data_IF_009464394786
#
_entry.id   IF_009464394786
#
_cell.length_a   1.000
_cell.length_b   1.000
_cell.length_c   1.000
_cell.angle_alpha   90.00
_cell.angle_beta   90.00
_cell.angle_gamma   90.00
#
_symmetry.space_group_name_H-M   'P 1'
#
loop_
_entity.id
_entity.type
_entity.pdbx_description
1 polymer ?
#
# COMPACT_ATOMS: atom_id res chain seq x y z
N UNK A 1 26.55 22.67 23.30
CA UNK A 1 27.38 23.18 24.07
C UNK A 1 28.39 21.79 24.63
N UNK A 2 29.50 21.49 24.95
CA UNK A 2 30.21 20.91 25.93
C UNK A 2 29.66 20.58 27.59
N UNK A 3 29.16 19.21 27.62
CA UNK A 3 28.53 18.71 29.25
C UNK A 3 30.00 17.89 29.73
N UNK A 4 30.60 19.04 30.97
CA UNK A 4 32.01 17.99 31.41
C UNK A 4 31.32 17.52 32.34
N UNK A 5 31.63 16.43 33.03
CA UNK A 5 31.30 15.74 34.34
C UNK A 5 31.92 16.70 35.49
N UNK A 6 31.53 17.22 36.19
CA UNK A 6 31.98 18.46 37.18
C UNK A 6 33.08 17.90 38.36
N UNK A 7 34.44 18.64 38.10
CA UNK A 7 35.31 18.11 39.01
C UNK A 7 35.31 18.83 40.60
N UNK A 8 34.96 19.60 40.53
CA UNK A 8 34.46 20.68 41.62
C UNK A 8 33.14 21.28 41.71
N UNK A 9 32.80 20.74 42.88
CA UNK A 9 30.92 21.11 43.20
C UNK A 9 31.34 21.88 44.39
N UNK A 10 30.64 23.21 44.66
CA UNK A 10 30.53 24.13 45.90
C UNK A 10 29.93 22.67 46.85
N UNK A 11 30.12 23.23 48.29
CA UNK A 11 29.87 21.88 49.04
C UNK A 11 28.43 22.10 49.39
N UNK A 12 27.29 22.91 49.54
CA UNK A 12 25.68 23.34 49.33
C UNK A 12 25.29 22.73 48.35
N UNK A 13 25.95 22.38 46.71
CA UNK A 13 25.60 21.50 46.20
C UNK A 13 25.79 19.73 46.57
N UNK A 14 26.96 20.22 46.71
CA UNK A 14 27.10 18.59 47.42
C UNK A 14 26.72 18.04 48.16
N UNK A 15 26.08 18.26 49.35
CA UNK A 15 25.14 18.57 50.40
C UNK A 15 23.94 17.76 49.77
N UNK A 16 23.32 19.09 48.89
CA UNK A 16 21.86 18.68 48.08
C UNK A 16 21.72 17.95 46.97
N UNK A 17 22.35 17.23 46.56
CA UNK A 17 22.71 16.45 45.67
C UNK A 17 22.64 15.19 46.40
N UNK A 18 23.48 14.57 47.25
CA UNK A 18 23.46 13.69 48.20
C UNK A 18 22.14 13.26 49.03
N UNK A 19 21.68 14.09 49.38
CA UNK A 19 20.45 14.28 49.78
C UNK A 19 18.69 13.75 49.26
N UNK A 20 19.44 14.29 48.13
CA UNK A 20 18.71 13.80 46.78
C UNK A 20 18.69 12.19 46.65
N UNK A 21 19.95 11.75 45.98
CA UNK A 21 20.72 10.66 45.80
C UNK A 21 19.87 9.65 47.15
N UNK A 22 19.97 9.74 48.33
CA UNK A 22 19.19 8.98 49.09
C UNK A 22 17.91 9.11 49.11
N UNK A 23 17.35 9.93 48.91
CA UNK A 23 15.34 9.82 48.92
C UNK A 23 14.89 9.54 47.64
N UNK A 24 15.61 9.73 46.22
CA UNK A 24 15.32 9.03 44.93
C UNK A 24 16.32 7.75 45.16
N UNK A 25 15.24 6.40 44.81
CA UNK A 25 16.03 5.28 44.44
C UNK A 25 16.46 5.33 42.59
N UNK A 26 16.96 6.10 42.37
CA UNK A 26 17.51 5.95 41.11
C UNK A 26 18.90 6.60 40.72
N UNK A 27 19.45 6.30 39.63
CA UNK A 27 20.88 6.79 39.59
C UNK A 27 20.42 8.44 38.56
N UNK A 28 20.90 9.32 39.93
CA UNK A 28 21.59 10.90 39.61
C UNK A 28 22.55 10.86 38.86
N UNK A 29 22.46 12.25 37.91
CA UNK A 29 24.21 12.95 37.51
C UNK A 29 23.52 14.52 37.44
N UNK A 30 24.72 14.63 38.13
CA UNK A 30 25.11 15.95 38.00
C UNK A 30 25.51 16.46 37.40
N UNK A 31 24.98 17.85 36.30
CA UNK A 31 25.83 18.46 35.26
C UNK A 31 25.71 20.24 34.82
N UNK A 32 26.91 20.24 35.12
CA UNK A 32 26.76 22.23 35.42
C UNK A 32 26.75 22.38 33.99
N UNK A 33 25.47 23.61 33.98
CA UNK A 33 25.97 24.41 32.82
C UNK A 33 25.72 25.86 32.82
N UNK A 34 26.79 26.70 32.78
CA UNK A 34 26.89 28.07 33.06
C UNK A 34 27.31 28.27 34.46
N UNK A 35 26.70 28.84 35.27
CA UNK A 35 26.58 28.68 36.93
C UNK A 35 25.90 27.92 37.56
N UNK A 36 24.85 27.22 36.73
CA UNK A 36 24.02 26.44 37.06
C UNK A 36 23.79 24.67 37.09
N UNK A 37 23.61 24.00 38.76
CA UNK A 37 23.78 23.04 38.43
C UNK A 37 22.57 21.96 38.53
N UNK A 38 22.53 21.21 37.38
CA UNK A 38 21.02 20.55 36.59
C UNK A 38 21.23 19.29 37.43
N UNK A 39 20.02 18.38 37.66
CA UNK A 39 19.89 17.31 38.25
C UNK A 39 19.21 16.45 37.25
N UNK A 40 19.81 15.36 36.74
CA UNK A 40 18.84 14.00 35.71
C UNK A 40 19.40 13.28 36.03
N UNK A 41 18.00 11.91 36.23
CA UNK A 41 17.61 10.59 36.33
C UNK A 41 18.20 10.18 34.99
N UNK A 42 19.23 8.94 35.44
CA UNK A 42 20.06 8.39 34.30
C UNK A 42 19.53 6.74 34.66
N UNK A 43 19.87 6.00 33.49
CA UNK A 43 19.72 4.73 32.25
C UNK A 43 20.77 4.76 31.72
N UNK A 44 21.42 2.84 32.02
CA UNK A 44 22.15 3.21 30.97
C UNK A 44 21.57 1.79 29.87
N UNK A 45 20.99 1.27 28.92
CA UNK A 45 20.43 0.75 27.70
C UNK A 45 21.64 0.74 26.59
N UNK A 46 21.14 -0.69 26.36
CA UNK A 46 21.78 -1.33 25.19
C UNK A 46 21.06 -0.79 23.77
N UNK A 47 21.82 0.01 22.87
CA UNK A 47 20.70 0.39 21.28
C UNK A 47 21.09 -0.65 20.87
N UNK A 48 20.36 -1.47 19.76
CA UNK A 48 20.61 -1.99 18.44
C UNK A 48 20.78 -1.52 17.54
N UNK A 49 20.40 -0.57 17.15
CA UNK A 49 20.23 0.19 16.28
C UNK A 49 21.92 0.65 16.11
N UNK A 50 22.66 1.32 16.92
CA UNK A 50 24.02 2.01 17.33
C UNK A 50 24.90 1.34 18.24
N UNK A 51 24.63 -0.27 17.89
CA UNK A 51 25.29 -1.25 18.73
C UNK A 51 25.99 -0.85 19.80
N UNK A 52 25.80 -0.10 21.27
CA UNK A 52 26.20 0.18 21.95
C UNK A 52 25.62 0.68 22.92
N UNK A 53 25.94 1.08 24.06
CA UNK A 53 25.55 0.96 25.37
C UNK A 53 25.04 2.36 25.48
N UNK A 54 23.88 2.89 25.45
CA UNK A 54 23.65 4.19 25.59
C UNK A 54 23.05 4.70 26.79
N UNK A 55 23.52 6.21 27.31
CA UNK A 55 23.02 6.50 28.27
C UNK A 55 21.42 7.35 28.44
N UNK A 56 20.70 7.44 28.73
CA UNK A 56 19.50 8.19 28.83
C UNK A 56 19.52 8.58 30.13
N UNK A 57 19.04 10.23 29.39
CA UNK A 57 18.61 11.45 30.82
C UNK A 57 17.83 11.83 31.16
N UNK A 58 16.88 11.94 32.52
CA UNK A 58 15.63 12.65 31.97
C UNK A 58 15.77 13.62 33.40
N UNK A 59 15.55 14.84 33.24
CA UNK A 59 15.52 16.20 33.59
C UNK A 59 14.97 16.27 34.85
N UNK A 60 15.07 16.61 36.46
CA UNK A 60 14.56 16.46 37.30
C UNK A 60 14.16 17.87 37.79
N UNK A 61 14.75 18.49 38.14
CA UNK A 61 15.24 20.38 38.28
C UNK A 61 16.83 20.37 38.60
N UNK A 62 16.74 21.54 39.20
CA UNK A 62 18.35 22.40 39.62
C UNK A 62 18.50 22.65 40.90
N UNK A 63 19.59 22.68 41.04
CA UNK A 63 20.22 23.19 42.41
C UNK A 63 20.57 24.54 42.80
N UNK A 64 20.41 25.19 43.26
CA UNK A 64 19.85 26.93 43.30
C UNK A 64 22.23 27.20 44.11
N UNK A 65 22.55 28.24 43.83
CA UNK A 65 24.21 28.29 44.28
C UNK A 65 23.78 28.00 46.08
N UNK A 66 23.15 28.56 47.01
CA UNK A 66 22.39 28.23 48.41
C UNK A 66 22.24 26.99 48.35
N UNK A 67 21.95 26.06 47.36
CA UNK A 67 21.32 24.57 47.98
C UNK A 67 19.95 23.92 47.62
N UNK A 68 19.79 25.17 47.74
CA UNK A 68 17.79 24.76 47.12
C UNK A 68 17.51 24.11 46.38
N UNK A 69 16.80 23.38 46.19
CA UNK A 69 16.29 22.47 44.62
C UNK A 69 14.97 23.21 44.73
N UNK A 70 15.32 23.29 43.04
CA UNK A 70 13.97 23.45 42.48
C UNK A 70 13.60 22.59 41.36
N UNK A 71 12.39 21.57 41.33
CA UNK A 71 11.72 20.76 40.75
C UNK A 71 10.86 21.53 39.53
N UNK A 72 11.94 20.63 38.47
CA UNK A 72 11.37 20.71 36.95
C UNK A 72 9.93 20.96 37.02
N UNK A 73 9.33 22.24 36.75
CA UNK A 73 7.96 22.31 35.91
C UNK A 73 7.35 21.30 34.43
N UNK A 74 7.04 20.44 34.40
CA UNK A 74 6.56 19.96 32.82
C UNK A 74 5.20 20.55 32.71
N UNK A 75 5.32 21.09 31.40
CA UNK A 75 4.18 21.87 30.43
C UNK A 75 3.34 20.40 30.56
N UNK A 76 1.81 20.90 30.66
CA UNK A 76 0.52 19.33 30.49
C UNK A 76 1.15 18.79 28.93
N UNK A 77 1.81 19.52 27.74
CA UNK A 77 1.47 18.50 27.25
C UNK A 77 3.19 17.66 26.90
N UNK A 78 4.17 17.80 27.37
CA UNK A 78 5.43 17.65 27.20
C UNK A 78 5.60 16.05 28.11
N UNK A 79 5.42 14.96 28.19
CA UNK A 79 5.79 13.66 28.85
C UNK A 79 5.26 13.84 30.39
N UNK A 80 4.25 13.29 30.83
CA UNK A 80 3.38 12.78 31.83
C UNK A 80 4.21 11.72 32.85
N UNK A 81 5.72 11.80 32.46
CA UNK A 81 6.44 10.54 32.27
C UNK A 81 7.01 10.56 34.17
N UNK A 82 6.36 9.66 34.48
CA UNK A 82 7.25 9.82 36.63
C UNK A 82 8.44 8.92 36.19
N UNK A 83 9.21 8.51 35.60
CA UNK A 83 10.71 7.67 36.04
C UNK A 83 11.16 7.84 35.09
N UNK A 84 12.34 7.60 35.06
CA UNK A 84 12.82 7.31 33.77
C UNK A 84 13.28 6.00 32.55
N UNK A 85 12.26 4.86 33.82
CA UNK A 85 11.73 3.33 33.57
C UNK A 85 10.66 4.08 32.47
N UNK A 86 9.82 4.45 32.87
CA UNK A 86 8.33 4.66 31.96
C UNK A 86 9.15 5.66 31.00
N UNK A 87 10.17 6.13 30.94
CA UNK A 87 10.69 7.19 29.68
C UNK A 87 11.28 6.61 29.00
N UNK A 88 11.69 5.38 29.38
CA UNK A 88 12.46 4.01 28.68
C UNK A 88 11.15 3.53 28.09
N UNK A 89 10.35 2.92 28.59
CA UNK A 89 9.35 2.22 28.14
C UNK A 89 8.52 3.32 26.91
N UNK A 90 8.00 4.39 27.44
CA UNK A 90 7.69 5.29 26.15
C UNK A 90 8.35 5.40 25.01
N UNK A 91 10.15 5.67 25.41
CA UNK A 91 10.79 6.01 24.26
C UNK A 91 10.81 4.12 23.44
N UNK A 92 10.76 3.37 24.10
CA UNK A 92 10.93 2.11 22.94
C UNK A 92 9.10 1.99 22.53
N UNK A 93 8.51 2.78 23.11
CA UNK A 93 7.16 2.66 22.29
C UNK A 93 6.95 3.02 21.23
N UNK A 94 7.64 4.50 21.29
CA UNK A 94 7.81 5.38 20.41
C UNK A 94 8.64 4.88 19.02
N UNK A 95 10.18 4.31 19.75
CA UNK A 95 11.17 3.81 18.47
C UNK A 95 10.52 2.62 17.76
N UNK A 96 9.62 1.57 19.06
CA UNK A 96 8.95 0.05 17.92
C UNK A 96 7.97 1.21 17.02
N UNK A 97 7.08 2.11 17.52
CA UNK A 97 5.94 2.62 16.49
C UNK A 97 6.19 3.63 15.10
N UNK A 98 7.84 3.94 15.25
CA UNK A 98 8.90 4.73 14.29
C UNK A 98 9.44 3.56 13.72
N UNK A 99 10.05 2.22 13.49
CA UNK A 99 10.26 1.53 12.89
C UNK A 99 9.94 0.80 12.91
N UNK A 100 8.22 0.91 13.19
CA UNK A 100 6.98 -0.01 12.67
C UNK A 100 6.17 1.23 11.65
N UNK A 101 6.47 2.51 11.68
CA UNK A 101 5.80 2.82 10.58
C UNK A 101 6.66 3.02 8.58
N UNK A 102 7.68 3.26 9.15
CA UNK A 102 8.74 2.88 7.61
C UNK A 102 9.53 1.93 7.30
N UNK A 103 9.69 1.10 6.58
CA UNK A 103 10.15 -0.48 5.78
C UNK A 103 12.13 0.51 5.80
N UNK A 104 12.60 -0.73 6.40
CA UNK A 104 14.16 -0.23 5.65
C UNK A 104 14.37 -0.52 4.47
N UNK A 105 15.63 -0.10 4.12
CA UNK A 105 16.07 -0.42 2.49
C UNK A 105 15.94 -1.95 1.99
N UNK A 106 16.64 -2.53 3.18
CA UNK A 106 16.29 -4.44 2.74
C UNK A 106 14.63 -4.49 2.97
N UNK A 107 13.68 -3.86 3.19
CA UNK A 107 12.32 -4.47 3.43
C UNK A 107 11.73 -4.06 2.51
N UNK A 108 12.41 -2.54 1.98
CA UNK A 108 11.83 -2.19 0.64
C UNK A 108 11.75 -3.02 -0.08
N UNK A 109 13.26 -3.74 -0.20
CA UNK A 109 13.77 -4.46 -1.50
C UNK A 109 13.02 -5.53 -1.63
N UNK A 110 12.62 -6.21 -0.27
CA UNK A 110 11.84 -7.60 -0.10
C UNK A 110 10.72 -7.39 -0.68
N UNK A 111 9.52 -6.37 -0.22
CA UNK A 111 8.33 -6.18 -0.94
C UNK A 111 8.54 -5.68 -2.70
N UNK A 112 9.37 -5.14 -3.53
CA UNK A 112 10.26 -4.78 -4.32
C UNK A 112 9.97 -6.03 -4.85
N UNK A 113 11.06 -7.26 -4.68
CA UNK A 113 11.04 -8.64 -4.71
C UNK A 113 9.79 -9.36 -5.40
N UNK A 114 9.28 -9.86 -3.90
CA UNK A 114 7.84 -10.06 -3.77
C UNK A 114 6.21 -9.27 -4.65
N UNK A 115 6.78 -8.18 -4.86
CA UNK A 115 5.75 -8.12 -5.93
C UNK A 115 5.69 -8.09 -7.20
N UNK A 116 7.67 -8.40 -7.50
CA UNK A 116 7.30 -8.80 -9.20
C UNK A 116 7.23 -10.33 -8.88
N UNK A 117 7.34 -11.53 -8.05
CA UNK A 117 7.54 -12.62 -8.14
C UNK A 117 7.04 -13.17 -6.38
N UNK A 118 5.66 -12.86 -6.61
CA UNK A 118 4.96 -13.63 -5.09
C UNK A 118 5.64 -14.83 -4.81
N UNK A 119 5.84 -16.04 -5.93
CA UNK A 119 6.78 -16.94 -5.96
C UNK A 119 7.90 -17.65 -5.84
N UNK A 120 9.04 -16.60 -5.35
CA UNK A 120 10.23 -16.40 -5.43
C UNK A 120 10.68 -17.27 -4.11
N UNK A 121 11.69 -18.68 -4.53
CA UNK A 121 12.10 -19.00 -2.81
C UNK A 121 13.05 -18.05 -1.71
N UNK A 122 12.77 -17.96 -0.56
CA UNK A 122 13.36 -17.80 0.66
C UNK A 122 15.05 -17.81 -0.13
N UNK A 123 15.47 -18.99 -0.53
CA UNK A 123 16.99 -18.80 -1.34
C UNK A 123 17.45 -17.81 -1.70
N UNK A 124 16.80 -17.90 -2.69
CA UNK A 124 16.74 -16.95 -4.03
C UNK A 124 17.00 -15.47 -3.17
N UNK A 125 15.91 -14.85 -2.23
CA UNK A 125 15.42 -13.87 -1.59
C UNK A 125 16.69 -13.61 -0.67
N UNK A 126 17.09 -14.21 -0.11
CA UNK A 126 18.18 -14.08 0.96
C UNK A 126 19.50 -14.10 0.10
N UNK A 127 20.04 -15.07 -1.06
CA UNK A 127 21.57 -14.58 -1.48
C UNK A 127 21.24 -13.27 -2.37
N UNK A 128 19.88 -13.04 -2.67
CA UNK A 128 20.58 -11.12 -3.25
C UNK A 128 20.46 -10.52 -2.22
N UNK A 129 19.61 -10.47 -1.19
CA UNK A 129 19.87 -9.80 -0.12
C UNK A 129 20.66 -9.57 1.01
N UNK A 130 21.52 -10.81 1.02
CA UNK A 130 23.07 -11.10 1.92
C UNK A 130 22.60 -11.09 3.15
N UNK A 131 21.17 -12.01 3.30
CA UNK A 131 20.86 -12.28 4.75
C UNK A 131 20.78 -14.04 4.37
N UNK A 132 20.94 -14.44 5.90
CA UNK A 132 20.79 -15.74 6.12
C UNK A 132 19.00 -15.98 5.88
N UNK A 133 19.04 -17.35 5.52
CA UNK A 133 17.64 -17.88 5.41
C UNK A 133 16.59 -17.69 6.10
N UNK A 134 17.06 -18.23 7.72
CA UNK A 134 16.56 -17.46 8.55
C UNK A 134 16.06 -16.12 8.89
N UNK A 135 16.88 -15.52 8.46
CA UNK A 135 16.65 -13.71 8.86
C UNK A 135 15.75 -13.01 7.51
N UNK A 136 16.05 -14.23 6.20
CA UNK A 136 14.82 -13.71 5.28
C UNK A 136 13.65 -13.43 5.95
N UNK A 137 13.28 -15.10 5.93
CA UNK A 137 12.13 -15.85 6.40
C UNK A 137 11.44 -14.88 7.72
N UNK A 138 12.07 -14.59 8.97
CA UNK A 138 11.61 -13.49 10.02
C UNK A 138 11.11 -12.66 8.86
N UNK A 139 11.90 -11.62 8.41
CA UNK A 139 11.42 -10.40 7.78
C UNK A 139 10.45 -10.55 6.71
N UNK A 140 10.20 -11.74 6.31
CA UNK A 140 9.26 -12.06 5.15
C UNK A 140 7.48 -12.08 5.93
N UNK A 141 7.63 -12.74 7.36
CA UNK A 141 6.40 -13.23 8.21
C UNK A 141 6.58 -11.64 8.64
N UNK A 142 7.22 -11.10 9.06
CA UNK A 142 6.90 -9.91 9.45
C UNK A 142 6.09 -8.73 8.82
N UNK A 143 6.83 -8.71 7.52
CA UNK A 143 5.93 -7.67 7.01
C UNK A 143 4.75 -8.13 6.32
N UNK A 144 4.47 -9.50 6.04
CA UNK A 144 3.22 -10.22 5.79
C UNK A 144 1.97 -9.80 6.85
N UNK A 145 2.62 -10.26 8.43
CA UNK A 145 1.51 -9.48 9.37
C UNK A 145 1.35 -7.93 9.67
N UNK A 146 2.76 -7.01 9.32
CA UNK A 146 2.43 -5.80 9.37
C UNK A 146 1.34 -4.88 8.03
N UNK A 147 1.38 -5.56 7.31
CA UNK A 147 1.21 -4.84 6.23
C UNK A 147 -0.23 -5.52 5.78
N UNK A 148 -0.54 -6.93 6.04
CA UNK A 148 -1.77 -7.56 5.56
C UNK A 148 -1.57 -8.41 3.99
N UNK A 149 -0.12 -9.00 4.09
CA UNK A 149 0.38 -9.17 2.90
C UNK A 149 -0.37 -10.71 2.68
N UNK A 150 -0.98 -10.51 1.24
CA UNK A 150 -1.33 -11.94 0.79
C UNK A 150 -0.99 -11.81 -0.58
N UNK A 151 -1.00 -13.26 -0.60
CA UNK A 151 -0.13 -13.91 -2.33
C UNK A 151 -1.61 -14.32 -3.37
N UNK A 152 -1.56 -13.61 -4.27
CA UNK A 152 -2.48 -13.98 -5.50
C UNK A 152 -2.31 -13.55 -7.01
N UNK A 153 -2.96 -14.02 -7.90
CA UNK A 153 -2.48 -13.86 -9.10
C UNK A 153 -3.04 -12.71 -9.79
N UNK A 154 -2.04 -12.39 -10.66
CA UNK A 154 -2.19 -10.71 -11.22
C UNK A 154 -2.84 -11.30 -12.73
N UNK A 155 -4.18 -11.32 -12.45
CA UNK A 155 -4.77 -11.66 -13.93
C UNK A 155 -5.14 -10.72 -15.06
N UNK A 156 -4.21 -11.14 -16.46
CA UNK A 156 -4.59 -10.33 -17.41
C UNK A 156 -6.31 -10.51 -17.93
N UNK A 157 -7.13 -9.36 -17.84
CA UNK A 157 -8.27 -9.71 -18.44
C UNK A 157 -8.76 -9.91 -19.99
N UNK A 158 -7.90 -9.03 -21.07
CA UNK A 158 -7.50 -9.38 -22.20
C UNK A 158 -7.22 -10.23 -22.61
N UNK A 159 -7.13 -11.31 -22.22
CA UNK A 159 -6.92 -12.64 -22.76
C UNK A 159 -8.24 -13.72 -22.93
N UNK A 160 -9.42 -12.89 -22.15
CA UNK A 160 -10.62 -13.45 -21.52
C UNK A 160 -11.36 -12.85 -22.19
N UNK A 161 -10.94 -11.66 -23.37
CA UNK A 161 -12.08 -10.73 -24.15
C UNK A 161 -12.85 -9.85 -22.89
N UNK A 162 -12.25 -9.65 -21.90
CA UNK A 162 -12.88 -8.54 -20.81
C UNK A 162 -12.18 -7.25 -21.06
N UNK A 163 -13.11 -6.46 -20.52
CA UNK A 163 -12.89 -4.67 -21.04
C UNK A 163 -13.08 -4.31 -19.25
N UNK A 164 -12.17 -2.95 -18.57
CA UNK A 164 -12.38 -2.41 -18.25
C UNK A 164 -13.07 -1.34 -17.96
N UNK A 165 -13.64 -0.94 -17.34
CA UNK A 165 -14.84 0.10 -16.79
C UNK A 165 -14.74 0.69 -15.64
N UNK A 166 -15.37 1.76 -15.32
CA UNK A 166 -15.37 2.39 -14.28
C UNK A 166 -17.00 3.16 -13.91
N UNK A 167 -17.34 3.14 -12.73
CA UNK A 167 -18.56 3.93 -12.75
C UNK A 167 -18.33 4.99 -11.36
N UNK A 168 -18.41 6.14 -11.73
CA UNK A 168 -18.64 7.12 -10.44
C UNK A 168 -20.73 7.55 -10.51
N UNK A 169 -20.68 7.22 -9.05
CA UNK A 169 -22.50 7.52 -8.37
C UNK A 169 -22.39 8.44 -7.82
N UNK A 170 -23.52 9.15 -7.32
CA UNK A 170 -23.85 10.60 -6.83
C UNK A 170 -25.46 10.00 -6.23
N UNK A 171 -25.37 9.77 -4.66
CA UNK A 171 -27.13 9.52 -4.21
C UNK A 171 -27.55 10.73 -4.34
N UNK A 172 -28.86 10.72 -4.34
CA UNK A 172 -29.88 12.00 -4.20
C UNK A 172 -29.91 12.46 -2.36
N UNK A 173 -31.08 12.77 -1.97
CA UNK A 173 -31.08 13.09 -0.62
C UNK A 173 -30.80 12.05 0.32
N UNK A 174 -30.77 10.51 -0.47
CA UNK A 174 -30.95 9.40 0.96
C UNK A 174 -29.66 8.43 0.28
N UNK A 175 -28.97 7.71 0.75
CA UNK A 175 -28.11 6.60 0.30
C UNK A 175 -27.95 5.58 0.87
N UNK A 176 -27.76 4.41 0.41
CA UNK A 176 -27.96 3.37 0.39
C UNK A 176 -26.46 3.13 2.06
N UNK A 177 -26.73 2.66 3.31
CA UNK A 177 -25.60 2.10 4.15
C UNK A 177 -24.63 1.05 3.52
N UNK A 178 -23.37 0.90 3.98
CA UNK A 178 -21.95 0.29 3.32
C UNK A 178 -22.83 -0.98 3.19
N UNK A 179 -23.63 -1.41 4.19
CA UNK A 179 -23.72 -2.85 4.53
C UNK A 179 -24.98 -3.30 3.21
N UNK A 180 -25.95 -2.74 3.01
CA UNK A 180 -26.90 -2.73 1.79
C UNK A 180 -25.93 -2.51 0.72
N UNK A 181 -24.54 -1.90 0.36
CA UNK A 181 -24.17 -1.57 -0.66
C UNK A 181 -23.27 -2.69 -1.18
N UNK A 182 -22.33 -3.53 -0.19
CA UNK A 182 -21.74 -4.42 -0.17
C UNK A 182 -22.74 -5.89 -0.19
N UNK A 183 -24.39 -5.72 0.43
CA UNK A 183 -25.38 -6.77 -0.17
C UNK A 183 -25.28 -6.80 -1.56
N UNK A 184 -25.56 -5.81 -1.97
CA UNK A 184 -26.20 -5.99 -3.75
C UNK A 184 -24.98 -6.02 -4.70
N UNK A 185 -23.98 -5.25 -4.30
CA UNK A 185 -22.77 -4.84 -5.07
C UNK A 185 -21.82 -5.98 -5.06
N UNK A 186 -22.13 -7.09 -4.37
CA UNK A 186 -21.60 -7.77 -3.62
C UNK A 186 -21.93 -9.08 -4.55
N UNK A 187 -22.98 -9.08 -4.41
CA UNK A 187 -23.70 -10.28 -5.47
C UNK A 187 -23.06 -10.28 -7.06
N UNK A 188 -22.73 -9.02 -7.62
CA UNK A 188 -22.09 -8.88 -9.14
C UNK A 188 -20.53 -9.80 -9.65
N UNK A 189 -20.47 -10.53 -9.91
CA UNK A 189 -19.20 -10.76 -9.98
C UNK A 189 -18.26 -10.03 -10.72
N UNK A 190 -19.25 -9.30 -12.08
CA UNK A 190 -18.05 -8.08 -12.81
C UNK A 190 -17.30 -7.15 -12.07
N UNK A 191 -18.08 -6.82 -11.23
CA UNK A 191 -17.59 -5.69 -10.19
C UNK A 191 -15.86 -6.08 -9.38
N UNK A 192 -15.25 -5.35 -9.58
CA UNK A 192 -14.20 -5.87 -9.46
C UNK A 192 -13.39 -4.91 -7.63
N UNK A 193 -14.13 -4.07 -7.65
CA UNK A 193 -13.87 -2.90 -6.49
C UNK A 193 -14.99 -2.05 -6.68
N UNK A 194 -15.47 -1.66 -5.06
CA UNK A 194 -16.20 -0.95 -4.76
C UNK A 194 -15.88 0.24 -3.90
N UNK A 195 -15.39 1.39 -4.12
CA UNK A 195 -15.10 2.30 -2.70
C UNK A 195 -15.98 3.84 -2.54
N UNK A 196 -15.94 3.29 -1.09
CA UNK A 196 -17.25 4.43 -0.60
C UNK A 196 -16.06 5.52 -0.93
N UNK A 197 -16.93 7.03 -1.03
CA UNK A 197 -16.24 8.30 -1.39
C UNK A 197 -16.63 9.34 -0.33
N UNK A 198 -15.81 10.48 -0.12
CA UNK A 198 -16.28 11.46 0.36
C UNK A 198 -15.78 12.76 -1.01
N UNK A 199 -16.59 12.94 -1.11
CA UNK A 199 -16.28 14.54 -2.38
C UNK A 199 -17.64 14.34 -3.01
N UNK A 200 -17.63 14.62 -4.59
CA UNK A 200 -18.77 15.03 -5.54
C UNK A 200 -19.32 13.69 -5.84
N UNK A 201 -18.82 12.77 -5.24
CA UNK A 201 -19.80 11.48 -5.46
C UNK A 201 -19.40 10.30 -4.34
N UNK A 202 -20.71 9.55 -4.05
CA UNK A 202 -20.47 8.67 -3.12
C UNK A 202 -19.69 7.67 -3.35
N UNK A 203 -19.75 7.17 -4.28
CA UNK A 203 -18.97 5.77 -4.80
C UNK A 203 -18.19 5.62 -6.05
N UNK A 204 -17.30 5.01 -6.11
CA UNK A 204 -16.88 4.80 -7.29
C UNK A 204 -16.58 2.74 -7.27
N UNK A 205 -17.02 2.46 -8.60
CA UNK A 205 -16.80 1.03 -9.15
C UNK A 205 -15.99 0.78 -10.29
N UNK A 206 -14.96 -0.02 -9.94
CA UNK A 206 -13.93 -0.92 -11.59
C UNK A 206 -14.60 -2.38 -11.58
N UNK A 207 -15.03 -2.36 -12.86
CA UNK A 207 -15.90 -3.33 -13.13
C UNK A 207 -14.98 -4.01 -14.77
N UNK A 208 -15.01 -5.45 -14.71
CA UNK A 208 -14.25 -5.81 -16.20
C UNK A 208 -15.66 -6.74 -16.52
N UNK A 209 -15.79 -6.16 -18.12
CA UNK A 209 -17.06 -7.08 -18.82
C UNK A 209 -16.33 -6.95 -20.15
N UNK A 210 -16.97 -7.98 -21.15
CA UNK A 210 -16.62 -8.03 -22.49
C UNK A 210 -16.93 -7.21 -23.71
N UNK A 211 -18.08 -6.70 -23.42
CA UNK A 211 -18.91 -5.24 -23.82
C UNK A 211 -19.60 -5.03 -23.37
N UNK A 212 -19.90 -3.04 -23.61
CA UNK A 212 -21.04 -2.70 -22.88
C UNK A 212 -22.32 -2.78 -22.41
N UNK A 213 -23.03 -4.04 -23.46
CA UNK A 213 -24.22 -4.42 -23.26
C UNK A 213 -24.02 -5.53 -21.83
N UNK A 214 -23.45 -6.38 -21.63
CA UNK A 214 -23.48 -7.14 -20.39
C UNK A 214 -23.17 -5.82 -19.30
N UNK A 215 -22.23 -4.96 -19.36
CA UNK A 215 -22.02 -4.16 -18.43
C UNK A 215 -23.30 -3.52 -18.37
N UNK A 216 -23.97 -3.15 -19.16
CA UNK A 216 -25.34 -2.24 -18.96
C UNK A 216 -26.08 -2.98 -18.44
N UNK A 217 -26.27 -4.69 -18.49
CA UNK A 217 -26.84 -5.60 -17.78
C UNK A 217 -26.99 -5.63 -16.26
N UNK A 218 -25.12 -5.71 -15.95
CA UNK A 218 -24.93 -6.00 -14.58
C UNK A 218 -25.02 -4.75 -13.83
N UNK A 219 -25.07 -2.93 -14.46
CA UNK A 219 -25.57 -2.01 -14.06
C UNK A 219 -27.23 -2.35 -13.33
N UNK A 220 -27.67 -2.48 -14.74
CA UNK A 220 -29.40 -2.50 -14.36
C UNK A 220 -30.04 -3.38 -13.05
N UNK A 221 -28.95 -4.72 -13.18
CA UNK A 221 -29.53 -6.04 -12.25
C UNK A 221 -29.07 -4.87 -10.56
N UNK A 222 -27.96 -4.54 -10.59
CA UNK A 222 -27.52 -3.61 -9.23
C UNK A 222 -28.80 -2.41 -8.89
N UNK A 223 -29.03 -1.60 -9.88
CA UNK A 223 -30.31 -0.55 -9.80
C UNK A 223 -31.62 -0.91 -9.25
N UNK A 224 -31.73 -2.46 -10.01
CA UNK A 224 -33.41 -2.67 -10.14
C UNK A 224 -33.10 -3.52 -8.56
N UNK A 225 -32.49 -3.94 -7.71
CA UNK A 225 -32.29 -4.92 -6.37
C UNK A 225 -33.40 -3.36 -5.80
N UNK A 226 -34.18 -4.63 -4.92
CA UNK A 226 -35.22 -4.24 -4.18
C UNK A 226 -34.56 -2.95 -3.34
N UNK A 227 -33.65 -3.59 -2.62
CA UNK A 227 -33.05 -2.43 -1.49
C UNK A 227 -32.19 -1.01 -2.18
N UNK A 228 -31.60 -1.25 -3.64
CA UNK A 228 -31.33 0.23 -4.53
C UNK A 228 -32.92 0.82 -4.99
N UNK A 229 -34.02 0.62 -5.38
CA UNK A 229 -34.66 0.73 -5.74
C UNK A 229 -35.64 2.50 -5.07
N UNK A 230 -35.11 2.34 -4.21
CA UNK A 230 -35.35 4.08 -3.34
C UNK A 230 -35.32 4.85 -3.63
N UNK A 231 -33.29 4.51 -3.78
CA UNK A 231 -32.89 5.56 -3.82
C UNK A 231 -32.62 6.05 -5.33
N UNK A 232 -32.45 7.07 -5.21
CA UNK A 232 -32.32 8.22 -6.62
C UNK A 232 -30.84 8.25 -6.71
N UNK A 233 -30.71 7.95 -7.96
CA UNK A 233 -28.54 7.62 -8.06
C UNK A 233 -28.43 8.05 -9.47
N UNK A 234 -27.44 8.95 -9.78
CA UNK A 234 -26.91 9.28 -11.29
C UNK A 234 -25.27 8.30 -11.42
N UNK A 235 -25.27 7.64 -11.99
CA UNK A 235 -24.33 6.42 -12.78
C UNK A 235 -23.46 7.43 -13.72
N UNK A 236 -22.18 7.73 -13.49
CA UNK A 236 -21.30 8.23 -14.80
C UNK A 236 -20.45 6.95 -15.06
N UNK A 237 -20.69 6.35 -16.47
CA UNK A 237 -19.99 4.90 -16.33
C UNK A 237 -19.11 5.74 -17.84
N UNK A 238 -17.84 5.07 -17.68
CA UNK A 238 -16.73 5.04 -18.86
C UNK A 238 -15.90 3.97 -18.68
N UNK A 239 -15.21 3.80 -19.91
CA UNK A 239 -13.98 2.56 -20.34
C UNK A 239 -13.27 3.72 -19.42
N UNK A 240 -12.21 2.59 -19.09
CA UNK A 240 -10.95 2.90 -18.69
C UNK A 240 -9.86 2.17 -19.27
N UNK A 241 -8.90 2.97 -19.87
CA UNK A 241 -7.54 2.36 -20.92
C UNK A 241 -6.84 2.30 -19.86
N UNK A 242 -5.29 1.90 -20.58
CA UNK A 242 -4.12 1.69 -20.40
C UNK A 242 -3.58 1.91 -18.69
N UNK A 243 -4.20 1.17 -17.60
CA UNK A 243 -3.94 0.88 -16.58
C UNK A 243 -2.74 0.39 -16.06
N UNK A 244 -2.06 1.73 -15.71
CA UNK A 244 -0.94 1.25 -14.28
C UNK A 244 -1.16 1.03 -12.62
N UNK A 245 -0.85 -0.35 -12.20
CA UNK A 245 -1.22 -1.05 -11.06
C UNK A 245 -1.97 -1.94 -11.30
N UNK A 246 -1.84 -2.72 -10.46
CA UNK A 246 -2.97 -3.96 -10.55
C UNK A 246 -4.65 -4.08 -9.40
N UNK A 247 -5.66 -4.76 -9.74
CA UNK A 247 -6.31 -4.58 -8.41
C UNK A 247 -6.21 -6.26 -8.89
N UNK A 248 -6.67 -6.78 -7.20
CA UNK A 248 -6.63 -8.23 -7.54
C UNK A 248 -7.78 -8.74 -8.10
N UNK A 249 -8.00 -9.89 -8.62
CA UNK A 249 -9.22 -10.10 -9.35
C UNK A 249 -10.28 -10.80 -7.94
N UNK A 250 -11.43 -10.78 -7.59
CA UNK A 250 -12.15 -11.22 -6.99
C UNK A 250 -12.75 -12.51 -7.46
N UNK A 251 -12.28 -13.51 -6.32
CA UNK A 251 -12.88 -14.66 -6.43
C UNK A 251 -13.91 -15.32 -6.95
N UNK A 252 -14.76 -14.36 -7.27
CA UNK A 252 -16.26 -14.21 -7.69
C UNK A 252 -15.96 -14.68 -9.30
N UNK A 253 -15.43 -13.16 -9.52
CA UNK A 253 -14.89 -13.39 -11.13
C UNK A 253 -14.30 -13.84 -11.65
N UNK A 254 -13.52 -15.24 -10.82
CA UNK A 254 -12.63 -16.24 -11.47
C UNK A 254 -13.81 -17.01 -11.78
N UNK A 255 -14.71 -17.34 -10.07
CA UNK A 255 -15.65 -18.37 -10.87
C UNK A 255 -16.70 -18.35 -11.94
N UNK A 256 -16.94 -17.12 -12.44
CA UNK A 256 -17.41 -16.18 -13.46
C UNK A 256 -16.82 -16.81 -14.76
N UNK A 257 -15.49 -16.91 -14.50
CA UNK A 257 -14.57 -17.85 -15.73
C UNK A 257 -14.73 -19.40 -15.87
N UNK A 258 -15.67 -20.00 -15.08
CA UNK A 258 -16.30 -21.50 -15.33
C UNK A 258 -17.07 -21.32 -16.49
N UNK A 259 -18.08 -20.29 -17.29
CA UNK A 259 -18.56 -20.05 -18.21
C UNK A 259 -17.57 -20.31 -19.63
N UNK A 260 -16.38 -20.06 -19.29
CA UNK A 260 -15.53 -19.84 -20.33
C UNK A 260 -14.75 -21.47 -20.50
N UNK A 261 -14.73 -22.23 -19.36
CA UNK A 261 -14.38 -23.88 -20.12
C UNK A 261 -14.92 -23.87 -21.18
N UNK A 262 -13.75 -24.50 -22.18
CA UNK A 262 -14.14 -25.54 -23.59
C UNK A 262 -14.36 -26.90 -23.19
N UNK A 263 -15.53 -27.12 -23.51
CA UNK A 263 -15.94 -28.92 -23.69
C UNK A 263 -15.94 -28.64 -25.15
N UNK A 264 -15.46 -30.15 -25.48
CA UNK A 264 -15.46 -30.91 -26.61
C UNK A 264 -16.84 -31.52 -27.05
N UNK A 265 -17.49 -30.25 -27.85
CA UNK A 265 -19.35 -31.25 -28.63
C UNK A 265 -18.72 -31.02 -30.53
N UNK A 266 -19.97 -31.69 -30.89
CA UNK A 266 -20.43 -31.49 -32.57
C UNK A 266 -20.07 -30.29 -33.01
N UNK A 267 -20.63 -29.27 -32.25
CA UNK A 267 -20.77 -28.09 -32.46
C UNK A 267 -19.63 -26.99 -32.05
N UNK A 268 -18.68 -27.32 -31.23
CA UNK A 268 -17.39 -26.54 -30.99
C UNK A 268 -16.44 -27.69 -31.10
N UNK A 269 -15.91 -28.03 -31.90
CA UNK A 269 -15.05 -29.36 -32.27
C UNK A 269 -13.17 -28.89 -31.65
N UNK A 270 -13.52 -27.33 -31.77
CA UNK A 270 -11.93 -26.58 -31.28
C UNK A 270 -12.23 -25.67 -30.56
N UNK A 271 -10.99 -25.48 -29.50
CA UNK A 271 -11.09 -24.46 -28.40
C UNK A 271 -10.82 -23.24 -29.14
N UNK A 272 -11.43 -21.99 -29.26
CA UNK A 272 -11.36 -20.95 -29.43
C UNK A 272 -9.95 -19.81 -28.95
N UNK A 273 -9.37 -18.74 -28.73
CA UNK A 273 -8.49 -18.17 -28.08
C UNK A 273 -8.36 -17.95 -26.28
N UNK A 274 -10.05 -17.52 -26.16
CA UNK A 274 -10.50 -16.75 -25.30
C UNK A 274 -10.61 -18.14 -23.72
N UNK A 275 -11.08 -19.30 -24.20
CA UNK A 275 -11.56 -20.21 -23.77
C UNK A 275 -10.72 -21.05 -22.99
N UNK A 276 -10.67 -21.65 -21.79
CA UNK A 276 -9.66 -22.42 -20.45
C UNK A 276 -10.09 -23.72 -20.98
N UNK A 277 -9.22 -24.84 -20.86
CA UNK A 277 -9.09 -26.02 -20.43
C UNK A 277 -9.77 -26.34 -18.98
N UNK A 278 -10.72 -27.07 -18.59
CA UNK A 278 -10.72 -27.17 -16.76
C UNK A 278 -9.97 -27.06 -16.06
N UNK A 279 -8.51 -28.16 -16.29
CA UNK A 279 -7.38 -27.80 -15.42
C UNK A 279 -6.80 -26.22 -15.28
N UNK A 280 -7.16 -25.78 -16.26
CA UNK A 280 -6.44 -24.30 -16.68
C UNK A 280 -7.27 -23.61 -15.63
N UNK A 281 -8.29 -23.82 -15.88
CA UNK A 281 -10.05 -22.90 -14.65
C UNK A 281 -9.28 -23.26 -13.42
N UNK A 282 -9.33 -24.23 -13.29
CA UNK A 282 -9.05 -25.47 -11.48
C UNK A 282 -7.76 -24.84 -10.99
N UNK A 283 -6.26 -24.37 -11.69
CA UNK A 283 -5.29 -24.16 -11.05
C UNK A 283 -5.19 -22.58 -11.13
N UNK A 284 -5.60 -22.23 -12.04
CA UNK A 284 -6.10 -20.46 -11.54
C UNK A 284 -6.64 -20.34 -10.53
N UNK A 285 -8.15 -20.61 -10.54
CA UNK A 285 -9.00 -20.92 -9.37
C UNK A 285 -8.49 -20.77 -7.99
N UNK A 286 -7.39 -22.02 -7.65
CA UNK A 286 -6.98 -21.80 -6.54
C UNK A 286 -5.47 -20.85 -6.51
N UNK A 287 -4.34 -20.77 -7.45
CA UNK A 287 -3.89 -19.37 -7.27
C UNK A 287 -4.16 -18.09 -6.77
N UNK A 288 -5.96 -18.34 -7.92
CA UNK A 288 -6.08 -16.67 -6.72
C UNK A 288 -6.34 -16.73 -5.65
N UNK A 289 -6.95 -17.68 -5.02
CA UNK A 289 -6.98 -18.07 -3.44
C UNK A 289 -5.70 -17.79 -2.77
N UNK A 290 -4.37 -18.75 -3.13
CA UNK A 290 -3.44 -18.70 -2.73
C UNK A 290 -2.28 -18.81 -3.78
N UNK A 291 -1.58 -17.56 -4.56
CA UNK A 291 -0.63 -17.37 -5.02
C UNK A 291 0.18 -18.67 -4.82
N UNK A 292 0.75 -19.00 -3.27
CA UNK A 292 2.08 -19.32 -2.37
C UNK A 292 1.94 -21.23 -2.45
N UNK A 293 0.31 -21.49 -3.15
CA UNK A 293 0.59 -22.71 -2.54
C UNK A 293 1.91 -23.55 -3.62
N UNK A 294 1.94 -24.74 -3.02
CA UNK A 294 3.04 -25.60 -3.54
C UNK A 294 2.53 -26.12 -4.91
N UNK A 295 2.93 -26.52 -5.95
CA UNK A 295 2.16 -27.26 -6.96
C UNK A 295 2.07 -28.98 -6.35
N UNK A 296 2.85 -29.34 -5.89
CA UNK A 296 2.54 -30.90 -5.91
C UNK A 296 1.61 -30.76 -4.62
N UNK A 297 1.02 -29.85 -3.95
CA UNK A 297 -0.22 -29.75 -2.73
C UNK A 297 -1.44 -29.48 -3.74
N UNK A 298 -1.28 -28.49 -4.66
CA UNK A 298 -2.07 -28.39 -6.38
C UNK A 298 -2.81 -29.46 -6.94
N UNK A 299 -1.69 -30.53 -7.23
CA UNK A 299 -1.84 -31.73 -8.00
C UNK A 299 -2.80 -32.52 -7.13
N UNK A 300 -2.32 -32.92 -5.78
CA UNK A 300 -2.75 -33.79 -5.09
C UNK A 300 -4.34 -32.88 -4.67
N UNK A 301 -4.52 -32.26 -4.23
CA UNK A 301 -5.87 -31.24 -4.00
C UNK A 301 -7.08 -31.43 -5.30
N UNK A 302 -6.20 -30.91 -6.50
CA UNK A 302 -7.37 -31.48 -7.81
C UNK A 302 -7.13 -32.78 -8.36
N UNK A 303 -6.66 -33.67 -7.88
CA UNK A 303 -6.66 -35.30 -8.22
C UNK A 303 -6.16 -34.96 -9.77
N UNK A 304 -4.54 -34.42 -9.92
CA UNK A 304 -3.36 -34.36 -11.17
C UNK A 304 -2.66 -34.64 -11.27
N UNK A 305 -1.99 -35.39 -12.35
CA UNK A 305 -0.27 -36.25 -11.89
C UNK A 305 0.07 -35.50 -11.89
N UNK A 306 0.90 -36.09 -11.18
CA UNK A 306 2.95 -34.64 -10.60
C UNK A 306 3.17 -34.19 -11.68
N UNK A 307 3.27 -32.53 -11.14
CA UNK A 307 3.71 -31.57 -12.52
C UNK A 307 3.00 -31.49 -13.23
N UNK A 308 1.36 -31.82 -13.07
CA UNK A 308 0.71 -30.80 -14.47
C UNK A 308 0.21 -29.33 -13.84
N UNK A 309 0.13 -29.00 -12.67
CA UNK A 309 -0.14 -27.99 -12.15
C UNK A 309 1.17 -26.80 -12.35
N UNK A 310 2.85 -27.21 -12.17
CA UNK A 310 3.45 -26.47 -12.45
C UNK A 310 3.43 -26.17 -14.30
N UNK A 311 3.37 -26.91 -15.03
CA UNK A 311 2.93 -26.97 -16.16
C UNK A 311 2.06 -26.08 -16.74
N UNK A 312 0.74 -26.30 -15.93
CA UNK A 312 -0.34 -25.29 -16.12
C UNK A 312 -0.14 -24.23 -15.90
N UNK A 313 0.52 -23.87 -14.80
CA UNK A 313 1.12 -22.14 -14.44
C UNK A 313 1.37 -21.64 -15.44
N UNK A 314 2.83 -22.20 -15.83
CA UNK A 314 3.64 -22.00 -16.69
C UNK A 314 2.80 -21.18 -18.21
N UNK A 315 1.79 -22.21 -18.36
CA UNK A 315 1.12 -22.19 -20.15
C UNK A 315 0.52 -21.01 -19.81
N UNK A 316 -0.32 -20.56 -18.40
CA UNK A 316 -1.19 -19.46 -18.17
C UNK A 316 -0.16 -18.30 -18.57
N UNK A 317 0.89 -18.12 -17.73
CA UNK A 317 2.03 -16.92 -17.83
C UNK A 317 2.16 -16.90 -19.11
N UNK A 318 2.55 -17.71 -19.91
CA UNK A 318 2.96 -17.53 -21.39
C UNK A 318 1.63 -17.54 -22.64
N UNK A 319 0.53 -18.04 -22.45
CA UNK A 319 -0.98 -16.76 -22.69
C UNK A 319 -1.56 -15.74 -22.32
N UNK A 320 -0.54 -15.22 -21.38
CA UNK A 320 -1.09 -13.74 -20.59
C UNK A 320 -1.96 -13.86 -19.85
N UNK A 321 -2.72 -15.16 -19.56
CA UNK A 321 -3.74 -15.17 -18.66
C UNK A 321 -3.29 -14.87 -17.25
N UNK A 322 -2.29 -15.53 -16.88
CA UNK A 322 -1.72 -15.39 -15.45
C UNK A 322 -0.76 -14.01 -15.78
N UNK A 323 -0.05 -13.02 -15.23
CA UNK A 323 1.11 -12.09 -15.68
C UNK A 323 2.28 -12.78 -14.90
N UNK A 324 1.64 -12.99 -13.44
CA UNK A 324 2.48 -13.40 -12.54
C UNK A 324 1.50 -13.49 -10.81
N UNK A 325 2.54 -14.53 -10.19
CA UNK A 325 1.68 -14.38 -8.62
C UNK A 325 2.63 -13.43 -8.12
N UNK A 326 1.56 -12.45 -7.33
CA UNK A 326 2.39 -10.94 -6.30
C UNK A 326 1.59 -10.71 -5.36
N UNK A 327 1.91 -9.88 -5.07
CA UNK A 327 1.88 -9.54 -3.29
C UNK A 327 0.75 -8.39 -3.30
N UNK A 328 -0.78 -9.02 -2.24
CA UNK A 328 -1.50 -7.41 -2.22
C UNK A 328 -1.11 -7.19 -0.88
N UNK A 329 -1.13 -6.04 -0.23
CA UNK A 329 -1.10 -5.40 0.92
C UNK A 329 -2.31 -5.16 1.46
N UNK A 330 -3.11 -5.12 2.34
CA UNK A 330 -4.35 -4.84 2.83
C UNK A 330 -4.20 -3.49 3.95
N UNK A 331 -3.13 -3.29 4.42
CA UNK A 331 -2.89 -2.69 5.58
C UNK A 331 -1.18 -1.92 5.12
N UNK A 332 -1.01 -1.22 3.95
CA UNK A 332 -0.01 -0.78 3.74
C UNK A 332 0.38 0.71 4.76
N UNK A 333 -0.17 0.87 6.10
CA UNK A 333 -0.09 2.08 6.89
C UNK A 333 0.24 3.35 6.37
N UNK A 334 -0.68 3.75 5.92
CA UNK A 334 -1.46 4.73 5.21
C UNK A 334 -1.87 5.79 6.01
N UNK A 335 -2.51 6.96 5.65
CA UNK A 335 -3.72 7.49 6.45
C UNK A 335 -4.99 7.54 5.84
N UNK A 336 -5.24 7.55 4.47
CA UNK A 336 -6.51 6.73 3.56
C UNK A 336 -5.64 6.72 2.37
N UNK A 337 -6.63 6.33 1.73
CA UNK A 337 -6.60 6.15 0.26
C UNK A 337 -7.25 7.44 -0.05
N UNK A 338 -6.93 8.06 -1.21
CA UNK A 338 -7.34 9.31 -2.00
C UNK A 338 -7.53 8.54 -3.67
N UNK A 339 -8.48 8.92 -4.16
CA UNK A 339 -9.15 8.65 -5.43
C UNK A 339 -8.88 10.40 -5.88
N UNK A 340 -8.55 10.10 -7.39
CA UNK A 340 -8.07 11.18 -8.04
C UNK A 340 -9.06 11.25 -9.66
N UNK A 341 -9.61 11.88 -10.16
CA UNK A 341 -10.10 12.35 -11.65
C UNK A 341 -9.58 13.86 -12.28
N UNK A 342 -8.37 13.83 -13.09
CA UNK A 342 -7.93 14.81 -13.48
C UNK A 342 -8.27 14.73 -14.87
N UNK A 343 -9.14 16.24 -15.53
CA UNK A 343 -9.87 15.92 -16.65
C UNK A 343 -8.26 16.32 -17.59
N UNK A 344 -8.50 16.52 -18.69
CA UNK A 344 -7.36 16.25 -19.56
C UNK A 344 -7.98 17.78 -20.83
N UNK A 345 -8.90 18.28 -20.43
CA UNK A 345 -8.73 19.94 -21.56
C UNK A 345 -7.82 20.16 -22.48
N UNK A 346 -6.71 20.37 -22.59
CA UNK A 346 -5.65 20.45 -23.31
C UNK A 346 -4.36 19.20 -23.14
N UNK A 347 -4.67 18.41 -24.37
CA UNK A 347 -3.62 17.57 -24.53
C UNK A 347 -2.34 17.94 -24.79
N UNK A 348 -2.19 19.02 -25.53
CA UNK A 348 -0.93 19.48 -25.79
C UNK A 348 -0.11 20.00 -24.62
N UNK A 349 -0.62 20.80 -23.76
CA UNK A 349 0.00 21.06 -22.46
C UNK A 349 0.59 19.76 -21.55
N UNK A 350 -0.25 18.44 -21.64
CA UNK A 350 -0.14 17.19 -20.97
C UNK A 350 1.28 16.75 -22.15
N UNK A 351 1.00 16.73 -23.28
CA UNK A 351 2.19 16.12 -24.01
C UNK A 351 3.44 16.22 -24.07
N UNK A 352 4.23 17.70 -23.95
CA UNK A 352 4.91 18.52 -23.13
C UNK A 352 5.88 17.77 -22.00
N UNK A 353 4.66 17.81 -21.13
CA UNK A 353 5.10 17.24 -19.53
C UNK A 353 5.15 15.03 -19.55
N UNK A 354 4.27 14.80 -20.53
CA UNK A 354 4.19 13.17 -20.34
C UNK A 354 5.02 12.13 -20.10
N UNK A 355 6.29 12.65 -20.01
CA UNK A 355 7.58 11.80 -19.83
C UNK A 355 8.02 11.89 -18.19
N UNK A 356 7.47 12.96 -17.77
CA UNK A 356 7.90 13.02 -16.33
C UNK A 356 6.65 13.34 -15.77
N UNK A 357 5.53 13.11 -16.08
CA UNK A 357 4.30 12.56 -15.65
C UNK A 357 4.66 10.88 -15.42
N UNK A 358 4.77 10.19 -16.32
CA UNK A 358 4.86 8.86 -16.40
C UNK A 358 6.20 8.25 -15.71
N UNK A 359 7.25 9.00 -15.40
CA UNK A 359 8.50 8.94 -14.62
C UNK A 359 8.07 8.75 -13.06
N UNK A 360 7.42 9.77 -12.97
CA UNK A 360 6.69 10.56 -11.40
C UNK A 360 5.79 8.78 -11.08
N UNK A 361 5.10 8.36 -11.75
CA UNK A 361 4.09 7.27 -11.42
C UNK A 361 4.16 6.42 -10.83
N UNK A 362 5.62 5.91 -11.77
CA UNK A 362 6.88 4.74 -11.48
C UNK A 362 7.71 5.07 -10.33
N UNK A 363 7.85 5.87 -9.83
CA UNK A 363 9.06 6.34 -8.88
C UNK A 363 8.87 5.33 -7.66
N UNK A 364 9.84 5.08 -7.26
CA UNK A 364 9.84 4.02 -5.98
C UNK A 364 10.08 5.02 -4.60
N UNK A 365 9.00 5.87 -3.97
CA UNK A 365 9.06 6.63 -2.52
C UNK A 365 9.84 5.81 -1.63
N UNK A 366 10.01 6.19 -0.69
CA UNK A 366 10.76 5.46 0.77
C UNK A 366 9.43 5.15 1.45
N UNK A 367 8.29 4.47 0.81
CA UNK A 367 7.37 3.73 1.35
C UNK A 367 7.25 2.54 0.92
N UNK A 368 6.05 1.85 1.66
CA UNK A 368 5.44 -0.05 1.32
C UNK A 368 5.28 0.21 -0.04
N UNK A 369 4.44 0.89 -0.51
CA UNK A 369 3.50 0.57 -1.87
C UNK A 369 4.23 2.02 -2.72
N UNK A 370 3.92 1.68 -3.93
CA UNK A 370 4.00 3.02 -5.23
C UNK A 370 3.62 3.64 -4.62
N UNK A 371 3.59 5.45 -5.82
CA UNK A 371 3.14 6.48 -5.10
C UNK A 371 1.53 5.80 -5.91
N UNK A 372 1.00 5.00 -6.45
CA UNK A 372 -0.12 4.56 -7.37
C UNK A 372 -0.36 3.30 -7.18
N UNK A 373 -1.47 3.04 -6.68
CA UNK A 373 -2.12 1.78 -7.25
C UNK A 373 -3.12 1.67 -7.89
N UNK A 374 -3.67 2.41 -8.60
CA UNK A 374 -4.43 2.24 -10.02
C UNK A 374 -4.36 3.57 -10.39
N UNK A 375 -3.78 3.14 -11.70
CA UNK A 375 -3.87 4.62 -12.61
C UNK A 375 -4.78 4.05 -13.63
N UNK A 376 -5.22 5.47 -14.90
CA UNK A 376 -5.89 4.88 -16.13
C UNK A 376 -6.67 5.96 -16.78
N UNK A 377 -6.17 6.01 -18.38
CA UNK A 377 -7.36 6.77 -18.92
C UNK A 377 -8.40 6.66 -18.66
N UNK A 378 -9.42 8.01 -18.51
CA UNK A 378 -10.73 7.15 -19.01
C UNK A 378 -11.35 8.05 -20.18
N UNK A 379 -12.71 8.19 -20.55
CA UNK A 379 -13.16 8.37 -21.60
C UNK A 379 -13.99 9.40 -21.45
N UNK A 380 -14.98 9.58 -20.16
CA UNK A 380 -15.77 10.78 -20.05
C UNK A 380 -15.59 10.89 -18.56
N UNK A 381 -15.29 12.43 -18.13
CA UNK A 381 -14.33 13.23 -18.85
C UNK A 381 -13.18 12.46 -19.43
N UNK A 382 -12.73 12.81 -20.57
CA UNK A 382 -11.31 12.39 -21.00
C UNK A 382 -10.34 13.07 -20.41
N UNK A 383 -9.40 12.03 -19.62
CA UNK A 383 -8.55 12.16 -18.82
C UNK A 383 -7.74 11.25 -18.25
N UNK A 384 -7.57 11.21 -16.66
CA UNK A 384 -7.20 9.94 -15.91
C UNK A 384 -7.83 9.97 -14.74
N UNK A 385 -8.10 9.07 -14.16
CA UNK A 385 -8.34 8.58 -12.74
C UNK A 385 -6.82 8.01 -11.76
N UNK A 386 -7.15 8.42 -10.81
CA UNK A 386 -5.73 7.40 -10.01
C UNK A 386 -6.04 7.25 -8.49
N UNK A 387 -5.68 5.85 -7.82
CA UNK A 387 -5.66 5.76 -6.21
C UNK A 387 -4.69 5.64 -5.49
N UNK A 388 -4.26 6.48 -5.09
CA UNK A 388 -2.83 6.46 -4.04
C UNK A 388 -3.42 6.06 -2.71
N UNK A 389 -1.98 5.51 -2.43
CA UNK A 389 -1.85 5.68 -1.03
C UNK A 389 -1.57 7.07 0.12
N UNK A 390 -2.33 7.90 0.95
CA UNK A 390 -2.03 9.37 1.65
C UNK A 390 -0.99 9.34 3.04
N UNK A 391 0.41 9.44 2.78
CA UNK A 391 1.26 9.19 3.69
C UNK A 391 0.71 10.36 4.69
N UNK A 392 0.72 11.44 4.17
CA UNK A 392 0.99 12.87 4.40
C UNK A 392 -0.46 13.57 4.43
N UNK A 393 -0.68 15.09 4.26
CA UNK A 393 -2.17 15.46 4.30
C UNK A 393 -2.42 15.69 2.12
N UNK A 394 -4.45 15.91 2.50
CA UNK A 394 -4.23 15.83 1.12
C UNK A 394 -4.12 17.24 0.09
N UNK A 395 -3.96 18.46 0.52
CA UNK A 395 -3.68 19.14 0.33
C UNK A 395 -1.86 18.98 -0.80
N UNK A 396 -1.22 18.50 0.50
CA UNK A 396 0.24 18.34 -0.95
C UNK A 396 0.26 17.27 -1.58
N UNK A 397 -0.91 16.05 -1.44
CA UNK A 397 -1.05 15.07 -2.10
C UNK A 397 -1.55 16.27 -3.63
N UNK A 398 -2.64 16.90 -3.34
CA UNK A 398 -3.44 17.71 -4.83
C UNK A 398 -2.57 18.23 -5.56
N UNK A 399 -1.61 19.36 -4.75
CA UNK A 399 -0.69 19.72 -4.98
C UNK A 399 0.20 18.87 -6.30
N UNK A 400 0.54 18.06 -5.45
CA UNK A 400 1.71 16.86 -5.96
C UNK A 400 1.44 16.54 -7.42
N UNK A 401 -0.03 16.13 -7.18
CA UNK A 401 -1.13 16.28 -8.34
C UNK A 401 -1.33 17.11 -9.56
N UNK A 402 -1.11 18.20 -9.09
CA UNK A 402 -1.37 20.00 -10.34
C UNK A 402 0.03 20.25 -10.69
N UNK A 403 1.22 19.72 -9.67
CA UNK A 403 2.79 19.73 -10.24
C UNK A 403 3.01 18.20 -11.32
N UNK A 404 2.54 17.18 -11.23
CA UNK A 404 2.67 16.23 -12.04
C UNK A 404 2.16 16.53 -13.13
N UNK A 405 0.63 16.84 -13.42
CA UNK A 405 -0.02 16.90 -14.49
C UNK A 405 0.30 18.24 -15.42
N UNK A 406 0.67 19.39 -14.55
CA UNK A 406 0.94 20.72 -14.71
C UNK A 406 -0.21 21.54 -15.30
N UNK A 407 -1.75 21.26 -14.99
CA UNK A 407 -2.93 21.55 -14.46
C UNK A 407 -2.97 22.03 -13.78
N UNK A 408 -4.29 23.10 -14.03
CA UNK A 408 -4.96 23.76 -13.03
C UNK A 408 -5.38 22.88 -11.85
N UNK A 409 -5.01 23.59 -10.34
CA UNK A 409 -6.02 22.61 -9.56
C UNK A 409 -7.22 23.03 -9.60
N UNK A 410 -8.14 23.38 -10.31
CA UNK A 410 -9.26 24.01 -10.73
C UNK A 410 -10.09 22.16 -11.48
N UNK A 411 -9.29 21.71 -11.99
CA UNK A 411 -9.43 20.51 -12.91
C UNK A 411 -9.32 18.92 -12.37
N UNK A 412 -8.98 19.24 -11.09
CA UNK A 412 -9.07 18.44 -10.41
C UNK A 412 -9.70 17.76 -9.77
N UNK A 413 -10.28 16.57 -9.16
CA UNK A 413 -11.53 16.55 -8.45
C UNK A 413 -10.86 15.11 -7.70
N UNK A 414 -10.48 15.31 -6.24
CA UNK A 414 -10.13 14.52 -5.09
C UNK A 414 -11.25 13.52 -3.78
N UNK A 415 -11.18 12.72 -4.09
CA UNK A 415 -12.02 12.25 -3.20
C UNK A 415 -11.38 11.32 -2.05
N UNK A 416 -11.68 11.10 -1.00
CA UNK A 416 -11.41 10.71 0.72
C UNK A 416 -12.03 9.17 0.38
N UNK A 417 -11.36 8.20 -0.03
CA UNK A 417 -12.08 6.73 -0.03
C UNK A 417 -12.23 6.48 1.77
N UNK A 418 -13.24 6.37 1.80
CA UNK A 418 -13.64 6.36 3.56
C UNK A 418 -13.43 4.84 3.52
N UNK A 419 -14.28 3.64 2.91
CA UNK A 419 -14.30 2.30 2.94
C UNK A 419 -14.15 1.89 1.61
N UNK A 420 -13.65 0.47 1.95
CA UNK A 420 -13.61 -0.36 0.51
C UNK A 420 -14.91 -1.56 0.90
N UNK A 421 -15.82 -1.15 0.04
CA UNK A 421 -17.01 -1.73 0.16
C UNK A 421 -16.93 -3.34 -0.22
N UNK A 422 -16.22 -3.11 -1.36
CA UNK A 422 -15.82 -4.65 -2.21
C UNK A 422 -14.24 -4.76 -2.94
N UNK A 423 -13.70 -5.76 -3.05
CA UNK A 423 -12.55 -6.10 -3.15
C UNK A 423 -11.25 -5.44 -2.60
N UNK A 424 -10.20 -4.82 -3.60
CA UNK A 424 -8.69 -4.72 -2.45
C UNK A 424 -8.51 -3.83 -3.34
N UNK A 425 -7.65 -2.47 -3.08
CA UNK A 425 -6.86 -1.35 -3.74
C UNK A 425 -5.61 -1.98 -4.07
N UNK A 426 -5.11 -3.69 -4.04
CA UNK A 426 -4.08 -3.78 -4.65
C UNK A 426 -2.77 -3.31 -4.61
N UNK A 427 -2.48 -2.23 -3.32
CA UNK A 427 -0.91 -1.84 -2.78
C UNK A 427 -0.22 -3.00 -2.79
N UNK A 428 0.63 -2.08 -3.23
CA UNK A 428 1.92 -3.16 -3.41
C UNK A 428 3.39 -1.85 -3.91
N UNK A 429 5.04 -2.75 -3.79
CA UNK A 429 5.51 -2.32 -4.40
C UNK A 429 6.29 -2.34 -5.46
N UNK A 430 5.76 -2.44 -6.51
CA UNK A 430 6.20 -2.70 -7.44
C UNK A 430 7.51 -2.37 -8.25
N UNK A 431 9.01 -2.82 -8.43
CA UNK A 431 9.96 -2.24 -9.40
C UNK A 431 9.33 -1.82 -10.59
N UNK A 432 9.43 -0.21 -10.79
CA UNK A 432 9.50 -0.03 -12.63
C UNK A 432 9.51 -0.65 -13.46
N UNK A 433 10.71 -1.86 -13.58
CA UNK A 433 10.97 -2.74 -14.72
C UNK A 433 10.03 -3.52 -14.97
N UNK A 434 8.70 -3.78 -13.91
CA UNK A 434 7.45 -4.85 -14.41
C UNK A 434 6.22 -3.93 -15.28
N UNK A 435 6.39 -2.83 -15.41
CA UNK A 435 5.73 -1.50 -15.77
C UNK A 435 5.06 -1.35 -17.00
N UNK A 436 4.58 -0.89 -17.89
CA UNK A 436 4.36 -0.30 -19.42
C UNK A 436 5.07 1.02 -18.99
N UNK A 437 4.89 1.75 -18.16
CA UNK A 437 4.84 3.08 -18.08
C UNK A 437 6.97 2.84 -18.50
N UNK A 438 7.92 1.93 -17.69
CA UNK A 438 8.99 2.06 -17.85
C UNK A 438 9.45 1.68 -19.40
N UNK A 439 8.76 0.75 -19.76
CA UNK A 439 8.89 0.52 -20.88
C UNK A 439 8.85 1.78 -22.10
N UNK A 440 7.86 2.87 -22.08
CA UNK A 440 7.63 3.35 -22.38
C UNK A 440 8.09 4.38 -23.08
N UNK A 441 9.11 4.61 -21.34
CA UNK A 441 10.07 5.70 -21.02
C UNK A 441 11.22 5.02 -22.22
N UNK A 442 11.74 3.67 -21.81
CA UNK A 442 13.10 3.36 -22.45
C UNK A 442 12.68 3.33 -23.67
N UNK A 443 11.85 3.09 -24.48
CA UNK A 443 11.85 3.19 -25.96
C UNK A 443 11.64 4.90 -26.26
N UNK A 444 11.03 5.62 -25.85
CA UNK A 444 11.28 7.27 -26.18
C UNK A 444 12.55 7.64 -25.81
N UNK A 445 13.87 7.07 -24.83
CA UNK A 445 15.20 7.44 -25.32
C UNK A 445 15.73 7.13 -25.93
N UNK A 446 15.24 6.12 -26.35
CA UNK A 446 16.21 5.40 -27.89
C UNK A 446 15.99 6.11 -29.10
N UNK A 447 14.74 6.99 -29.39
CA UNK A 447 13.67 7.61 -30.58
C UNK A 447 14.82 8.75 -30.66
N UNK A 448 15.49 9.14 -29.22
CA UNK A 448 15.75 10.70 -28.93
C UNK A 448 17.43 10.05 -29.32
N UNK A 449 17.83 9.23 -28.80
CA UNK A 449 19.38 9.05 -29.19
C UNK A 449 18.93 8.72 -30.77
N UNK A 450 18.63 7.98 -31.48
CA UNK A 450 18.72 7.79 -32.94
C UNK A 450 18.49 9.07 -33.64
N UNK A 451 17.25 10.19 -33.10
CA UNK A 451 17.22 11.29 -33.63
C UNK A 451 18.25 12.39 -34.41
N UNK A 452 19.16 11.90 -33.01
CA UNK A 452 20.33 12.67 -32.75
C UNK A 452 21.23 12.42 -33.79
N UNK A 453 21.31 11.43 -34.83
CA UNK A 453 22.28 11.03 -36.18
C UNK A 453 21.32 11.51 -37.02
#
# INVERSE_FOLDING_TARGET
>A
MPSHRVKEVPEAIRVAFEGLKKKLNSHLSLVKIGDNYYVNETATQFSEEKNKKITVSRYIGKIESDGSFTEAMHRKKETRVKSIRELIAAKKLEEDSNSILYPDDIDLKLLEMLSANGREPVAELSKVLGLSQAACKYRIQRLEKRYGITYTVEVGPRPFNFFRYVAFVRFGRDKPDIETLRKVIGKEPLVQLALSLKGPHDLFLYMLAENTQLLEDAIYRMRSELPMTRYKAYWNVTYISYAYGYLPTRQEFIELLKEKVWHRSKEHPRRIPDQLLEREYLVLSELNKDGRISFSDLDKRLNLNPGASDYTYNRLIEKGMIKRVTINMEKPQMKYPALFVVKQPDINAFNIHRNGFMAKLIALPKTPANTTALFGDIGAPYGFVFVMPIYTNTESATKTVADLSKQSIKDIRDYIVTDTIIGTLGFRRAPPEMTNQHKYLMKNQQLKEIGKF
#
